data_IF_020714601760
#
_entry.id   IF_020714601760
#
_cell.length_a   1.000
_cell.length_b   1.000
_cell.length_c   1.000
_cell.angle_alpha   90.00
_cell.angle_beta   90.00
_cell.angle_gamma   90.00
#
_symmetry.space_group_name_H-M   'P 1'
#
loop_
_entity.id
_entity.type
_entity.pdbx_description
1 polymer ?
#
# COMPACT_ATOMS: atom_id res chain seq x y z
N UNK A 1 -21.37 -12.85 5.21
CA UNK A 1 -19.71 -13.24 6.31
C UNK A 1 -19.15 -12.05 6.80
N UNK A 2 -18.49 -11.10 6.61
CA UNK A 2 -18.15 -9.61 7.52
C UNK A 2 -18.73 -9.34 8.92
N UNK A 3 -20.30 -8.84 8.16
CA UNK A 3 -21.48 -8.42 9.92
C UNK A 3 -21.30 -9.90 10.82
N UNK A 4 -21.58 -11.07 10.32
CA UNK A 4 -21.02 -12.29 11.47
C UNK A 4 -20.14 -12.06 12.67
N UNK A 5 -18.49 -11.64 11.41
CA UNK A 5 -17.48 -11.54 12.31
C UNK A 5 -17.25 -10.46 13.19
N UNK A 6 -17.73 -9.10 12.70
CA UNK A 6 -17.80 -7.51 13.49
C UNK A 6 -18.60 -8.24 14.48
N UNK A 7 -19.57 -8.76 14.05
CA UNK A 7 -20.70 -9.06 15.35
C UNK A 7 -20.18 -9.54 16.64
N UNK A 8 -19.88 -10.60 16.40
CA UNK A 8 -18.61 -11.47 16.73
C UNK A 8 -17.43 -10.87 17.49
N UNK A 9 -16.81 -9.84 17.48
CA UNK A 9 -15.62 -8.99 17.96
C UNK A 9 -16.01 -7.92 18.68
N UNK A 10 -17.27 -7.45 18.48
CA UNK A 10 -18.27 -6.67 19.09
C UNK A 10 -18.43 -7.22 20.72
N UNK A 11 -18.96 -8.36 20.45
CA UNK A 11 -19.64 -9.02 21.64
C UNK A 11 -18.31 -9.07 22.59
N UNK A 12 -17.20 -9.51 21.89
CA UNK A 12 -15.84 -9.57 22.35
C UNK A 12 -15.29 -9.08 23.21
N UNK A 13 -15.18 -7.75 22.63
CA UNK A 13 -14.64 -6.64 23.11
C UNK A 13 -15.41 -5.56 23.77
N UNK A 14 -16.74 -6.10 24.67
CA UNK A 14 -17.86 -5.16 24.97
C UNK A 14 -18.66 -4.46 24.52
N UNK A 15 -18.86 -4.69 23.45
CA UNK A 15 -20.13 -4.26 22.72
C UNK A 15 -20.17 -2.33 22.20
N UNK A 16 -19.31 -2.22 22.29
CA UNK A 16 -19.58 -0.70 21.39
C UNK A 16 -19.31 -0.56 20.04
N UNK A 17 -20.31 0.94 19.87
CA UNK A 17 -21.15 1.17 18.77
C UNK A 17 -21.66 0.21 18.10
N UNK A 18 -22.91 0.47 16.91
CA UNK A 18 -23.87 -0.37 15.86
C UNK A 18 -22.95 -0.30 14.85
N UNK A 19 -22.91 -2.33 14.43
CA UNK A 19 -22.82 -1.90 13.01
C UNK A 19 -23.90 -2.02 12.34
N UNK A 20 -23.97 -1.76 11.00
CA UNK A 20 -25.05 -2.13 10.03
C UNK A 20 -24.27 -2.38 9.05
N UNK A 21 -25.09 -3.08 8.06
CA UNK A 21 -24.36 -4.04 6.72
C UNK A 21 -25.53 -3.40 5.94
N UNK A 22 -24.72 -2.38 4.66
CA UNK A 22 -25.33 -1.99 3.26
C UNK A 22 -24.93 -3.32 2.38
N UNK A 23 -25.69 -3.70 1.41
CA UNK A 23 -25.27 -4.53 0.10
C UNK A 23 -26.24 -3.60 -0.98
N UNK A 24 -25.27 -3.73 -2.04
CA UNK A 24 -25.79 -3.13 -3.45
C UNK A 24 -25.47 -1.43 -3.37
N UNK A 25 -25.52 -1.42 -5.25
CA UNK A 25 -25.27 0.20 -5.36
C UNK A 25 -26.17 0.90 -4.67
N UNK A 26 -27.52 0.81 -4.87
CA UNK A 26 -28.27 1.05 -4.49
C UNK A 26 -28.93 2.02 -3.26
N UNK A 27 -28.27 1.23 -2.10
CA UNK A 27 -27.99 1.68 -0.69
C UNK A 27 -26.48 2.13 -0.54
N UNK A 28 -26.01 2.94 -1.29
CA UNK A 28 -24.26 3.14 -1.49
C UNK A 28 -24.47 4.74 -0.10
N UNK A 29 -25.07 5.36 -0.72
CA UNK A 29 -25.84 6.59 -0.24
C UNK A 29 -26.40 6.55 1.38
N UNK A 30 -27.00 5.26 1.96
CA UNK A 30 -27.59 5.61 3.01
C UNK A 30 -26.34 4.80 3.76
N UNK A 31 -25.67 3.93 3.58
CA UNK A 31 -24.01 3.52 4.32
C UNK A 31 -23.15 4.97 4.16
N UNK A 32 -22.93 5.61 3.23
CA UNK A 32 -22.30 6.75 3.41
C UNK A 32 -22.85 8.35 4.21
N UNK A 33 -24.33 8.39 4.59
CA UNK A 33 -24.72 8.75 4.73
C UNK A 33 -24.10 9.59 6.14
N UNK A 34 -23.56 10.67 6.64
CA UNK A 34 -23.00 11.07 7.75
C UNK A 34 -22.29 10.83 8.18
N UNK A 35 -21.40 9.72 7.48
CA UNK A 35 -20.15 9.06 7.81
C UNK A 35 -19.27 10.33 7.97
N UNK A 36 -18.35 10.23 9.04
CA UNK A 36 -17.26 11.08 9.28
C UNK A 36 -15.80 10.64 8.16
N UNK A 37 -15.79 9.10 8.67
CA UNK A 37 -14.41 8.63 8.21
C UNK A 37 -14.79 7.20 6.77
N UNK A 38 -14.21 7.00 5.46
CA UNK A 38 -14.79 6.04 4.46
C UNK A 38 -13.35 5.06 4.48
N UNK A 39 -13.20 3.83 4.50
CA UNK A 39 -11.97 3.50 4.41
C UNK A 39 -12.56 2.25 3.28
N UNK A 40 -11.84 2.85 1.75
CA UNK A 40 -12.06 2.31 0.84
C UNK A 40 -11.17 1.19 0.60
N UNK A 41 -11.10 -0.15 0.35
CA UNK A 41 -10.21 -1.26 0.04
C UNK A 41 -11.04 -2.29 -1.05
N UNK A 42 -11.67 -1.85 -2.09
CA UNK A 42 -12.15 -2.47 -3.12
C UNK A 42 -11.50 -3.20 -3.96
N UNK A 43 -11.93 -4.40 -4.67
CA UNK A 43 -11.34 -4.71 -5.71
C UNK A 43 -12.19 -4.81 -7.11
N UNK A 44 -12.40 -4.03 -7.63
CA UNK A 44 -13.14 -3.54 -8.85
C UNK A 44 -13.16 -4.79 -9.93
N UNK A 45 -14.02 -5.88 -10.40
CA UNK A 45 -14.16 -7.36 -11.36
C UNK A 45 -13.31 -8.16 -10.36
N UNK A 46 -12.79 -8.10 -9.68
CA UNK A 46 -12.03 -9.19 -8.25
C UNK A 46 -11.23 -10.15 -8.57
N UNK A 47 -10.91 -11.28 -8.81
CA UNK A 47 -9.65 -12.20 -9.14
C UNK A 47 -10.07 -12.87 -10.22
N UNK A 48 -11.40 -13.62 -10.46
CA UNK A 48 -12.06 -13.61 -11.49
C UNK A 48 -13.11 -13.12 -11.85
N UNK A 49 -13.26 -12.33 -13.10
CA UNK A 49 -12.74 -12.66 -14.52
C UNK A 49 -11.47 -11.66 -14.41
N UNK A 50 -11.20 -10.54 -13.39
CA UNK A 50 -10.30 -9.67 -14.13
C UNK A 50 -9.01 -9.85 -13.94
N UNK A 51 -8.99 -10.19 -12.61
CA UNK A 51 -7.12 -10.32 -12.41
C UNK A 51 -6.50 -11.44 -13.70
N UNK A 52 -6.85 -12.33 -13.60
CA UNK A 52 -7.11 -13.41 -14.89
C UNK A 52 -6.38 -12.85 -16.24
N UNK A 53 -7.47 -12.10 -16.25
CA UNK A 53 -7.30 -11.43 -17.83
C UNK A 53 -6.08 -10.33 -17.86
N UNK A 54 -6.40 -10.01 -17.27
CA UNK A 54 -4.93 -9.20 -16.86
C UNK A 54 -3.55 -9.52 -16.91
N UNK A 55 -3.64 -10.47 -16.49
CA UNK A 55 -2.07 -11.40 -16.51
C UNK A 55 -2.12 -12.58 -17.85
N UNK A 56 -3.36 -13.06 -18.54
CA UNK A 56 -3.56 -13.76 -19.09
C UNK A 56 -3.09 -12.93 -20.62
N UNK A 57 -4.01 -12.00 -21.07
CA UNK A 57 -3.81 -11.46 -22.14
C UNK A 57 -2.70 -10.51 -22.43
N UNK A 58 -1.88 -9.94 -21.38
CA UNK A 58 -0.46 -9.61 -21.62
C UNK A 58 0.58 -10.33 -22.22
N UNK A 59 0.52 -11.53 -21.72
CA UNK A 59 1.45 -13.00 -21.70
C UNK A 59 1.42 -13.41 -23.17
N UNK A 60 0.37 -13.16 -24.10
CA UNK A 60 -0.27 -13.30 -25.47
C UNK A 60 1.09 -12.72 -25.88
N UNK A 61 1.62 -11.62 -25.72
CA UNK A 61 2.03 -10.71 -26.41
C UNK A 61 3.35 -9.98 -25.55
N UNK A 62 3.55 -11.42 -24.91
CA UNK A 62 5.26 -11.47 -24.34
C UNK A 62 5.27 -10.82 -22.78
N UNK A 63 4.47 -9.74 -22.50
CA UNK A 63 4.84 -8.98 -21.06
C UNK A 63 4.33 -10.18 -20.35
N UNK A 64 5.77 -10.38 -19.39
CA UNK A 64 4.83 -11.04 -17.82
C UNK A 64 5.35 -10.26 -17.06
N UNK A 65 4.53 -10.43 -15.72
CA UNK A 65 4.57 -9.90 -14.78
C UNK A 65 4.52 -10.63 -13.34
N UNK A 66 4.45 -10.08 -12.53
CA UNK A 66 4.67 -10.86 -11.12
C UNK A 66 3.22 -10.21 -10.06
N UNK A 67 2.93 -9.26 -9.99
CA UNK A 67 2.02 -8.77 -9.18
C UNK A 67 0.79 -8.04 -9.98
N UNK A 68 1.29 -7.25 -11.05
CA UNK A 68 0.29 -6.43 -11.61
C UNK A 68 -0.61 -5.87 -11.84
N UNK A 69 -0.35 -5.16 -10.48
CA UNK A 69 -1.76 -4.29 -9.64
C UNK A 69 -1.42 -3.41 -9.51
N UNK A 70 -0.14 -2.88 -10.19
CA UNK A 70 0.37 -1.05 -10.03
C UNK A 70 1.00 -0.09 -10.80
N UNK A 71 1.75 -0.48 -11.76
CA UNK A 71 2.24 -0.42 -12.33
C UNK A 71 2.19 -1.26 -13.90
N UNK A 72 2.00 -1.06 -15.00
CA UNK A 72 2.36 -1.69 -15.98
C UNK A 72 0.83 -2.00 -16.67
N UNK A 73 0.85 -2.71 -17.63
CA UNK A 73 -0.57 -2.69 -18.26
C UNK A 73 -1.76 -3.92 -17.14
N UNK A 74 -1.21 -4.54 -16.32
CA UNK A 74 -2.27 -5.06 -15.37
C UNK A 74 -2.60 -3.79 -14.65
N UNK A 75 -1.65 -3.09 -14.31
CA UNK A 75 -2.22 -1.59 -13.29
C UNK A 75 -2.92 -0.61 -13.99
N UNK A 76 -2.78 -0.59 -14.83
CA UNK A 76 -3.22 0.36 -16.20
C UNK A 76 -4.61 -0.02 -16.53
N UNK A 77 -5.19 -0.88 -16.49
CA UNK A 77 -6.29 -2.01 -16.76
C UNK A 77 -7.30 -2.13 -15.52
N UNK A 78 -6.64 -2.34 -14.52
CA UNK A 78 -6.89 -2.20 -12.89
C UNK A 78 -7.36 -0.80 -12.91
N UNK A 79 -6.85 0.44 -12.49
CA UNK A 79 -7.20 1.67 -12.81
C UNK A 79 -8.05 2.30 -13.62
N UNK A 80 -8.34 2.14 -14.68
CA UNK A 80 -9.30 2.61 -15.98
C UNK A 80 -10.44 1.36 -15.28
N UNK A 81 -10.56 0.30 -14.78
CA UNK A 81 -11.94 -0.44 -14.46
C UNK A 81 -11.85 0.25 -13.19
N UNK A 82 -11.25 0.94 -12.19
CA UNK A 82 -11.98 1.07 -10.42
C UNK A 82 -12.23 2.63 -10.68
N UNK A 83 -11.41 3.43 -11.44
CA UNK A 83 -11.91 4.78 -11.61
C UNK A 83 -13.53 5.04 -11.82
N UNK A 84 -14.06 4.87 -12.51
CA UNK A 84 -16.22 5.32 -12.53
C UNK A 84 -16.34 4.82 -11.43
N UNK A 85 -15.85 3.61 -10.61
CA UNK A 85 -16.39 3.60 -9.26
C UNK A 85 -16.50 4.44 -8.33
N UNK A 86 -15.12 4.79 -8.37
CA UNK A 86 -14.26 5.63 -7.07
C UNK A 86 -15.11 6.72 -7.57
N UNK A 87 -15.16 6.87 -8.90
CA UNK A 87 -16.03 8.67 -9.51
C UNK A 87 -17.53 8.40 -8.42
N UNK A 88 -17.99 7.19 -8.39
CA UNK A 88 -19.35 7.25 -8.45
C UNK A 88 -19.38 7.36 -6.72
N UNK A 89 -18.53 6.66 -5.96
CA UNK A 89 -18.25 6.88 -4.53
C UNK A 89 -18.04 8.37 -4.03
N UNK A 90 -17.48 9.32 -4.90
CA UNK A 90 -17.38 9.97 -5.01
C UNK A 90 -18.41 10.99 -4.83
N UNK A 91 -18.96 11.17 -5.97
CA UNK A 91 -20.47 11.99 -5.77
C UNK A 91 -21.36 12.00 -5.09
N UNK A 92 -21.86 10.80 -4.28
CA UNK A 92 -22.56 9.99 -3.38
C UNK A 92 -21.83 10.77 -1.98
N UNK A 93 -20.54 10.54 -1.83
CA UNK A 93 -20.06 11.24 -0.73
C UNK A 93 -20.26 12.53 -0.73
N UNK A 94 -20.07 13.48 -1.94
CA UNK A 94 -20.05 15.09 -2.08
C UNK A 94 -21.33 15.46 -1.72
N UNK A 95 -22.63 14.47 -1.74
CA UNK A 95 -24.06 14.72 -1.61
C UNK A 95 -24.54 14.41 0.01
N UNK A 96 -24.00 13.31 0.56
CA UNK A 96 -24.29 13.06 1.95
C UNK A 96 -23.51 12.58 2.98
N UNK A 97 -21.89 12.97 2.67
CA UNK A 97 -20.96 13.23 3.43
C UNK A 97 -20.01 14.26 3.20
N UNK A 98 -19.85 15.18 3.03
CA UNK A 98 -18.90 15.92 1.98
C UNK A 98 -17.69 16.60 2.94
N UNK A 99 -17.71 16.57 4.40
CA UNK A 99 -16.64 16.30 5.48
C UNK A 99 -15.92 15.71 5.38
N UNK A 100 -16.70 13.78 5.31
CA UNK A 100 -16.18 12.75 5.54
C UNK A 100 -14.24 12.75 4.99
N UNK A 101 -13.45 12.07 5.66
CA UNK A 101 -12.20 11.60 4.80
C UNK A 101 -12.41 10.03 4.25
N UNK A 102 -11.89 10.03 3.58
CA UNK A 102 -11.75 8.57 2.05
C UNK A 102 -10.48 8.13 2.49
N UNK A 103 -9.97 7.04 3.09
CA UNK A 103 -8.91 6.41 3.55
C UNK A 103 -8.78 5.22 2.29
N UNK A 104 -8.12 5.55 1.80
CA UNK A 104 -7.61 4.39 0.44
C UNK A 104 -6.72 3.82 0.99
N UNK A 105 -6.80 2.02 0.59
CA UNK A 105 -6.09 0.90 0.34
C UNK A 105 -6.00 0.61 -0.31
N UNK A 106 -7.18 1.26 -1.59
CA UNK A 106 -6.73 0.15 -3.22
C UNK A 106 -5.96 0.71 -4.30
N UNK A 107 -5.63 -0.37 -4.68
CA UNK A 107 -4.16 -0.10 -5.45
C UNK A 107 -5.09 -0.22 -6.77
N UNK A 108 -4.18 0.55 -8.14
CA UNK A 108 -3.05 1.38 -7.96
C UNK A 108 -3.00 2.85 -7.46
N UNK A 109 -2.35 2.66 -6.01
CA UNK A 109 -2.24 3.78 -5.12
C UNK A 109 -2.52 4.97 -5.58
N UNK A 110 -1.52 5.63 -6.28
CA UNK A 110 -0.90 6.83 -6.97
C UNK A 110 -1.81 7.26 -8.08
N UNK A 111 -2.44 6.15 -8.54
CA UNK A 111 -3.31 6.82 -9.81
C UNK A 111 -4.91 6.81 -9.33
N UNK A 112 -5.41 5.82 -8.47
CA UNK A 112 -6.45 6.01 -7.81
C UNK A 112 -6.64 7.56 -6.71
N UNK A 113 -5.53 7.49 -5.74
CA UNK A 113 -5.42 8.45 -4.62
C UNK A 113 -5.49 9.80 -5.46
N UNK A 114 -4.83 9.72 -6.73
CA UNK A 114 -4.62 11.05 -7.43
C UNK A 114 -5.73 11.36 -8.70
N UNK A 115 -6.37 10.30 -8.71
CA UNK A 115 -7.55 11.06 -9.19
C UNK A 115 -8.61 11.32 -8.41
N UNK A 116 -8.90 10.79 -7.04
CA UNK A 116 -9.85 11.33 -6.35
C UNK A 116 -9.29 13.11 -5.81
N UNK A 117 -8.33 13.25 -5.55
CA UNK A 117 -7.72 14.72 -4.88
C UNK A 117 -7.53 15.80 -6.44
N UNK A 118 -7.77 15.05 -7.38
CA UNK A 118 -7.52 16.13 -8.35
C UNK A 118 -9.27 16.51 -9.06
N UNK A 119 -9.95 15.48 -9.27
CA UNK A 119 -11.38 15.72 -9.79
C UNK A 119 -12.06 15.59 -8.88
N UNK A 120 -12.22 15.47 -7.93
CA UNK A 120 -13.19 15.49 -6.77
C UNK A 120 -13.14 16.24 -5.54
N UNK A 121 -14.04 16.37 -5.19
CA UNK A 121 -14.31 17.49 -3.27
C UNK A 121 -13.98 16.83 -2.54
N UNK A 122 -13.31 15.25 -2.17
CA UNK A 122 -13.53 14.29 -1.42
C UNK A 122 -12.31 14.67 -0.69
N UNK A 123 -12.17 14.72 0.48
CA UNK A 123 -10.88 14.86 1.50
C UNK A 123 -10.11 13.24 1.70
N UNK A 124 -8.89 13.18 0.27
CA UNK A 124 -8.82 11.81 0.11
C UNK A 124 -6.82 11.41 0.48
N UNK A 125 -6.99 10.41 1.13
CA UNK A 125 -5.52 10.45 1.68
C UNK A 125 -5.30 8.81 1.20
N UNK A 126 -4.20 8.39 0.72
CA UNK A 126 -4.14 7.22 0.16
C UNK A 126 -2.57 6.43 1.16
N UNK A 127 -3.05 5.01 1.40
CA UNK A 127 -2.54 4.55 2.70
C UNK A 127 -1.66 3.15 1.88
N UNK A 128 -0.86 3.18 2.19
CA UNK A 128 0.07 1.87 2.08
C UNK A 128 0.83 1.28 2.84
N UNK A 129 1.39 0.01 3.44
CA UNK A 129 1.82 -1.11 4.18
C UNK A 129 3.75 -0.42 4.05
N UNK A 130 4.04 -0.33 2.79
CA UNK A 130 5.21 -0.45 2.72
C UNK A 130 6.18 0.56 2.91
N UNK A 131 5.47 1.46 2.99
CA UNK A 131 6.50 2.37 4.12
C UNK A 131 6.62 2.19 5.49
N UNK A 132 5.66 1.52 6.20
CA UNK A 132 5.60 1.63 7.37
C UNK A 132 6.56 -0.08 7.95
N UNK A 133 6.75 -1.05 6.92
CA UNK A 133 7.73 -2.06 6.94
C UNK A 133 8.82 -1.94 6.40
N UNK A 134 9.19 -0.91 5.73
CA UNK A 134 10.24 -0.38 4.57
C UNK A 134 11.75 -0.94 5.47
N UNK A 135 11.78 -0.37 6.42
CA UNK A 135 13.53 -0.12 7.07
C UNK A 135 13.59 -1.14 8.50
N UNK A 136 12.46 -1.57 8.56
CA UNK A 136 12.32 -2.86 9.48
C UNK A 136 12.57 -4.19 9.07
N UNK A 137 11.76 -4.81 7.70
CA UNK A 137 12.13 -5.68 6.87
C UNK A 137 13.70 -5.14 6.78
N UNK A 138 14.09 -4.93 6.20
CA UNK A 138 15.92 -4.34 5.74
C UNK A 138 16.28 -5.11 7.17
N UNK A 139 16.27 -4.14 8.03
CA UNK A 139 17.21 -4.87 8.96
C UNK A 139 17.16 -5.57 9.38
N UNK A 140 15.86 -6.71 9.79
CA UNK A 140 15.27 -8.28 9.72
C UNK A 140 16.37 -9.17 8.56
N UNK A 141 16.07 -8.75 6.99
CA UNK A 141 17.17 -9.12 6.79
C UNK A 141 18.57 -9.31 6.68
N UNK A 142 18.77 -7.88 7.18
CA UNK A 142 20.06 -7.97 7.18
C UNK A 142 20.69 -8.20 8.36
N UNK A 143 20.57 -8.69 9.53
CA UNK A 143 20.40 -8.43 11.26
C UNK A 143 20.88 -7.31 11.59
N UNK A 144 20.35 -6.62 11.11
CA UNK A 144 20.77 -5.38 11.93
C UNK A 144 19.52 -4.56 12.91
N UNK A 145 18.81 -5.88 13.38
CA UNK A 145 17.55 -5.64 14.26
C UNK A 145 17.71 -4.57 15.53
N UNK A 146 18.99 -4.65 16.15
CA UNK A 146 19.44 -4.04 16.87
C UNK A 146 19.25 -2.32 16.73
N UNK A 147 19.00 -2.00 15.80
CA UNK A 147 18.81 -0.86 14.83
C UNK A 147 17.73 -0.15 15.09
N UNK A 148 16.35 -0.94 15.25
CA UNK A 148 15.19 -0.60 15.04
C UNK A 148 14.87 0.58 16.05
N UNK A 149 14.94 -0.10 16.63
CA UNK A 149 14.65 1.17 18.08
C UNK A 149 15.67 2.90 18.05
N UNK A 150 14.34 3.64 18.12
CA UNK A 150 15.10 4.74 18.19
C UNK A 150 15.55 5.57 16.80
N UNK A 151 15.56 4.39 15.68
CA UNK A 151 15.47 4.86 14.23
C UNK A 151 15.29 6.28 13.74
N UNK A 152 15.46 6.98 12.71
CA UNK A 152 14.84 8.04 12.47
C UNK A 152 15.43 7.56 10.35
N UNK A 153 14.03 8.04 9.69
CA UNK A 153 14.00 7.72 8.75
C UNK A 153 13.05 8.69 8.28
N UNK A 154 13.36 8.99 6.34
CA UNK A 154 12.98 9.60 5.69
C UNK A 154 12.22 8.32 4.19
N UNK A 155 11.40 8.49 4.24
CA UNK A 155 11.17 7.75 2.68
C UNK A 155 10.45 8.53 2.19
N UNK A 156 10.16 8.61 0.82
CA UNK A 156 9.14 9.70 -0.01
C UNK A 156 9.41 9.43 -1.49
N UNK A 157 8.57 9.45 -2.16
CA UNK A 157 8.77 9.02 -3.91
C UNK A 157 7.31 9.05 -4.33
N UNK A 158 6.98 8.02 -5.40
CA UNK A 158 5.78 7.52 -5.80
C UNK A 158 5.37 6.22 -5.05
N UNK A 159 4.47 5.88 -4.63
CA UNK A 159 3.69 4.73 -4.22
C UNK A 159 4.35 3.54 -4.61
N UNK A 160 5.40 2.57 -3.81
CA UNK A 160 5.79 1.10 -4.20
C UNK A 160 6.97 1.65 -4.89
N UNK A 161 7.60 2.66 -5.30
CA UNK A 161 8.51 3.12 -5.74
C UNK A 161 8.83 4.24 -4.71
N UNK A 162 8.76 4.40 -3.51
CA UNK A 162 9.22 5.38 -2.65
C UNK A 162 10.31 5.06 -2.37
N UNK A 163 11.44 6.03 -1.92
CA UNK A 163 12.65 6.07 -1.44
C UNK A 163 12.93 5.85 -0.20
N UNK A 164 13.82 5.11 0.74
CA UNK A 164 14.60 5.22 1.59
C UNK A 164 15.70 6.29 1.64
N UNK A 165 15.17 7.31 2.19
CA UNK A 165 16.40 8.43 1.28
C UNK A 165 17.20 8.90 2.77
N UNK A 166 16.71 8.54 4.30
CA UNK A 166 17.54 8.66 5.53
C UNK A 166 17.08 7.84 5.97
N UNK A 167 18.05 7.11 6.58
CA UNK A 167 18.14 5.64 7.51
C UNK A 167 19.17 6.37 8.52
N UNK A 168 18.82 6.74 10.44
CA UNK A 168 19.89 6.87 11.25
C UNK A 168 19.55 6.13 12.29
N UNK A 169 20.25 6.20 12.71
CA UNK A 169 20.49 5.32 14.71
C UNK A 169 19.60 6.48 15.56
N UNK A 170 19.26 6.22 16.64
CA UNK A 170 19.11 7.09 17.95
C UNK A 170 20.08 8.03 18.13
N UNK A 171 21.19 7.12 17.70
CA UNK A 171 21.87 8.80 17.91
C UNK A 171 22.55 9.92 16.75
N UNK A 172 21.71 9.56 15.52
CA UNK A 172 22.18 10.32 14.51
C UNK A 172 22.74 9.69 13.56
N UNK A 173 23.33 8.06 14.06
CA UNK A 173 24.78 8.07 12.72
C UNK A 173 23.66 7.35 11.40
N UNK A 174 24.63 7.67 10.40
CA UNK A 174 24.10 7.42 9.34
C UNK A 174 23.96 5.73 9.13
N UNK A 175 23.17 4.97 8.86
CA UNK A 175 23.18 3.67 8.51
C UNK A 175 23.21 3.12 7.11
N UNK A 176 23.30 3.78 6.27
CA UNK A 176 23.98 3.58 4.90
C UNK A 176 25.05 2.49 4.79
N UNK A 177 26.16 3.43 4.97
CA UNK A 177 27.38 2.77 5.01
C UNK A 177 27.35 1.16 5.32
N UNK A 178 26.78 0.79 6.78
CA UNK A 178 26.80 -0.40 7.26
C UNK A 178 25.42 -1.42 6.59
N UNK A 179 24.52 -0.62 6.05
CA UNK A 179 23.84 -1.49 4.74
C UNK A 179 24.30 -1.92 3.65
N UNK A 180 25.39 -0.92 2.98
CA UNK A 180 26.09 -1.36 1.96
C UNK A 180 26.86 -2.17 2.19
N UNK A 181 27.53 -2.47 3.59
CA UNK A 181 28.39 -3.99 3.78
C UNK A 181 28.33 -4.65 3.52
N UNK A 182 26.64 -5.10 3.58
CA UNK A 182 25.95 -6.37 3.79
C UNK A 182 25.44 -6.73 2.69
N UNK A 183 25.42 -6.31 1.95
CA UNK A 183 24.07 -6.35 0.78
C UNK A 183 25.16 -7.55 -0.53
N UNK A 184 26.06 -7.06 -0.73
CA UNK A 184 26.64 -8.18 -1.41
C UNK A 184 26.82 -9.78 -1.16
N UNK A 185 26.60 -10.40 -0.15
CA UNK A 185 26.75 -11.48 0.71
C UNK A 185 25.34 -11.87 0.49
N UNK A 186 24.50 -10.74 0.59
CA UNK A 186 22.90 -11.31 0.23
C UNK A 186 22.18 -11.38 -1.14
N UNK A 187 22.87 -10.63 -1.99
CA UNK A 187 22.96 -10.71 -3.38
C UNK A 187 23.18 -11.89 -3.79
N UNK A 188 24.31 -12.61 -3.16
CA UNK A 188 25.00 -14.07 -3.70
C UNK A 188 24.17 -15.15 -3.47
N UNK A 189 23.60 -14.69 -1.78
CA UNK A 189 22.60 -16.08 -1.63
C UNK A 189 21.58 -15.83 -2.51
N UNK A 190 21.91 -17.85 -3.20
CA UNK A 190 20.68 -18.18 -4.14
C UNK A 190 19.26 -18.29 -3.53
N UNK A 191 19.26 -18.57 -2.75
CA UNK A 191 18.05 -18.14 -1.46
C UNK A 191 17.41 -17.18 -1.44
N UNK A 192 17.97 -16.05 -1.36
CA UNK A 192 17.54 -14.39 -0.89
C UNK A 192 16.67 -14.02 -1.69
N UNK A 193 15.26 -13.46 -1.65
CA UNK A 193 14.46 -13.51 -2.15
C UNK A 193 14.33 -11.74 -2.32
N UNK A 194 14.52 -11.31 -1.59
CA UNK A 194 15.03 -9.39 -2.12
C UNK A 194 16.27 -8.78 -2.92
N UNK A 195 16.69 -9.70 -3.96
CA UNK A 195 17.76 -9.00 -4.61
C UNK A 195 17.23 -7.85 -5.12
N UNK A 196 16.38 -7.46 -6.09
CA UNK A 196 16.20 -6.55 -6.62
C UNK A 196 16.03 -5.12 -6.02
N UNK A 197 15.89 -4.86 -4.54
CA UNK A 197 15.75 -3.73 -4.20
C UNK A 197 17.13 -3.73 -3.28
N UNK A 198 17.87 -4.79 -3.04
CA UNK A 198 18.97 -4.36 -2.84
C UNK A 198 20.19 -4.22 -3.80
N UNK A 199 19.43 -4.46 -5.30
CA UNK A 199 20.92 -3.57 -6.55
C UNK A 199 20.59 -2.39 -6.49
N UNK A 200 19.27 -2.10 -6.25
CA UNK A 200 18.80 -0.79 -6.30
C UNK A 200 19.67 0.04 -5.30
N UNK A 201 20.27 -0.06 -4.17
CA UNK A 201 21.33 0.24 -3.35
C UNK A 201 22.06 0.16 -3.98
N UNK A 202 22.92 -0.78 -4.75
CA UNK A 202 24.16 -0.78 -5.67
C UNK A 202 24.26 0.14 -6.84
N UNK A 203 22.90 0.30 -7.25
CA UNK A 203 23.25 1.01 -8.40
C UNK A 203 22.78 2.38 -7.78
N UNK A 204 21.68 2.94 -7.53
CA UNK A 204 21.27 3.92 -7.33
C UNK A 204 21.14 4.87 -5.55
N UNK A 205 22.09 4.17 -4.74
CA UNK A 205 22.73 4.32 -3.36
C UNK A 205 21.35 4.48 -2.43
N UNK A 206 20.06 4.24 -2.79
CA UNK A 206 19.32 4.37 -1.82
C UNK A 206 18.41 2.83 -2.02
N UNK A 207 17.48 2.51 -0.84
CA UNK A 207 16.70 1.54 -0.95
C UNK A 207 15.13 2.15 -1.30
N UNK A 208 14.61 0.94 -1.80
CA UNK A 208 13.01 1.38 -2.05
C UNK A 208 12.02 0.50 -1.15
N UNK A 209 10.46 1.65 -1.23
CA UNK A 209 9.42 0.70 -0.81
C UNK A 209 8.87 -0.58 -1.37
N UNK A 210 7.96 -1.04 -1.05
CA UNK A 210 7.76 -2.22 -1.59
C UNK A 210 8.68 -3.54 -1.82
N UNK A 211 8.05 -4.72 -2.19
CA UNK A 211 8.62 -6.57 -2.33
C UNK A 211 10.05 -5.95 -3.79
N UNK A 212 10.75 -7.02 -3.81
CA UNK A 212 11.51 -7.04 -5.12
C UNK A 212 10.86 -7.80 -6.27
N UNK A 213 9.77 -8.54 -5.98
CA UNK A 213 8.43 -8.96 -7.32
C UNK A 213 7.93 -7.68 -7.42
N UNK A 214 7.40 -6.75 -6.95
CA UNK A 214 6.91 -5.61 -7.05
C UNK A 214 7.96 -4.76 -8.53
N UNK A 215 9.11 -4.40 -7.80
CA UNK A 215 10.20 -3.43 -8.13
C UNK A 215 10.51 -4.13 -9.52
N UNK A 216 10.74 -5.82 -9.42
CA UNK A 216 11.41 -6.33 -11.10
C UNK A 216 10.26 -5.84 -12.27
N UNK A 217 8.72 -5.68 -11.46
CA UNK A 217 7.90 -5.80 -12.97
C UNK A 217 7.98 -4.18 -13.07
N UNK A 218 8.11 -3.25 -12.54
CA UNK A 218 7.93 -1.63 -12.16
C UNK A 218 9.34 -1.34 -13.65
N UNK A 219 9.65 -1.73 -13.64
CA UNK A 219 11.32 -1.15 -14.90
C UNK A 219 11.74 -2.30 -16.23
N UNK A 220 12.65 -1.95 -16.56
CA UNK A 220 12.88 -2.75 -17.84
C UNK A 220 13.98 -3.69 -17.75
N UNK A 221 14.62 -3.13 -16.18
CA UNK A 221 16.05 -4.21 -15.90
C UNK A 221 15.81 -5.39 -16.33
N UNK A 222 14.88 -6.18 -15.16
CA UNK A 222 14.75 -7.67 -15.03
C UNK A 222 14.19 -8.56 -15.79
N UNK A 223 12.78 -8.18 -16.19
CA UNK A 223 11.69 -8.99 -16.99
C UNK A 223 12.66 -8.70 -18.59
N UNK A 224 12.84 -9.59 -18.85
CA UNK A 224 13.27 -9.49 -20.13
C UNK A 224 13.20 -11.03 -21.08
N UNK A 225 12.67 -10.37 -22.12
CA UNK A 225 12.51 -12.23 -22.97
C UNK A 225 14.12 -12.47 -23.44
N UNK A 226 14.96 -11.37 -23.73
CA UNK A 226 16.10 -11.86 -24.31
C UNK A 226 16.99 -12.10 -23.44
N UNK A 227 16.31 -12.02 -22.10
CA UNK A 227 17.79 -12.12 -21.02
C UNK A 227 16.85 -13.45 -19.62
N UNK A 228 15.85 -14.45 -20.46
CA UNK A 228 15.21 -15.38 -19.37
C UNK A 228 16.10 -15.56 -18.07
N UNK A 229 17.12 -15.68 -18.02
CA UNK A 229 17.93 -16.34 -16.78
C UNK A 229 18.02 -14.91 -15.84
N UNK A 230 17.63 -13.51 -16.30
CA UNK A 230 17.52 -12.96 -14.70
C UNK A 230 16.39 -13.14 -14.00
N UNK A 231 15.61 -13.92 -14.27
CA UNK A 231 14.06 -14.25 -13.68
C UNK A 231 15.07 -15.58 -12.78
N UNK A 232 15.66 -16.17 -12.79
CA UNK A 232 16.16 -17.44 -12.11
C UNK A 232 17.46 -16.56 -11.04
N UNK A 233 18.48 -15.78 -11.33
CA UNK A 233 19.66 -14.96 -10.75
C UNK A 233 18.76 -14.19 -9.67
N UNK A 234 17.61 -13.41 -10.13
CA UNK A 234 17.01 -12.55 -9.17
C UNK A 234 15.84 -13.02 -8.57
N UNK A 235 15.33 -14.75 -8.43
CA UNK A 235 14.14 -14.91 -7.94
C UNK A 235 13.25 -14.31 -7.80
N UNK A 236 12.95 -13.95 -9.69
CA UNK A 236 11.78 -13.04 -9.63
C UNK A 236 10.66 -14.28 -9.59
N UNK A 237 9.08 -13.95 -8.71
CA UNK A 237 8.46 -15.07 -9.32
C UNK A 237 7.15 -14.32 -10.44
N UNK A 238 7.17 -14.87 -10.70
CA UNK A 238 6.28 -14.80 -12.20
C UNK A 238 4.84 -15.26 -11.64
N UNK A 239 3.74 -14.44 -12.21
CA UNK A 239 2.45 -14.50 -11.60
C UNK A 239 2.53 -15.30 -9.96
N UNK A 240 2.98 -14.59 -9.30
CA UNK A 240 3.00 -14.40 -8.19
C UNK A 240 1.66 -14.00 -7.67
N UNK A 241 0.93 -12.98 -7.72
CA UNK A 241 -1.17 -12.53 -7.28
C UNK A 241 -1.30 -13.39 -7.67
N UNK A 242 -2.01 -14.19 -9.03
CA UNK A 242 -2.96 -15.06 -9.41
C UNK A 242 -2.83 -16.05 -8.18
N UNK A 243 -1.27 -16.57 -7.76
CA UNK A 243 -1.37 -18.29 -7.14
C UNK A 243 -1.30 -16.70 -5.38
N UNK A 244 -1.56 -15.85 -4.92
CA UNK A 244 -1.58 -15.26 -3.56
C UNK A 244 -3.23 -15.21 -3.74
N UNK A 245 -4.17 -15.12 -4.99
CA UNK A 245 -5.24 -14.69 -5.04
C UNK A 245 -6.17 -16.34 -4.35
N UNK A 246 -5.38 -16.92 -5.39
CA UNK A 246 -5.55 -18.37 -5.38
C UNK A 246 -6.04 -19.46 -4.08
N UNK A 247 -4.84 -18.69 -3.06
CA UNK A 247 -4.35 -19.50 -1.94
C UNK A 247 -4.98 -18.53 -0.79
N UNK A 248 -5.26 -17.37 -0.70
CA UNK A 248 -6.40 -16.44 0.05
C UNK A 248 -7.42 -16.58 0.04
N UNK A 249 -8.17 -17.37 -1.25
CA UNK A 249 -9.64 -17.59 -1.02
C UNK A 249 -9.11 -18.99 -0.39
N UNK A 250 -8.54 -19.96 -0.77
CA UNK A 250 -8.85 -21.22 -0.02
C UNK A 250 -8.40 -21.23 1.44
N UNK A 251 -7.83 -19.97 1.89
CA UNK A 251 -7.52 -20.23 3.04
C UNK A 251 -8.47 -19.12 3.90
N UNK A 252 -9.52 -17.94 3.38
CA UNK A 252 -10.51 -17.80 3.43
C UNK A 252 -11.42 -18.75 4.05
N UNK A 253 -11.69 -19.52 2.85
CA UNK A 253 -12.72 -20.71 3.06
C UNK A 253 -12.63 -21.44 4.56
N UNK A 254 -11.49 -21.67 4.51
CA UNK A 254 -11.47 -22.70 6.34
C UNK A 254 -11.38 -21.65 6.98
N UNK A 255 -10.31 -20.28 7.16
CA UNK A 255 -10.59 -19.64 8.21
C UNK A 255 -12.02 -19.37 9.00
N UNK A 256 -12.55 -18.78 8.08
CA UNK A 256 -13.83 -18.71 8.13
C UNK A 256 -15.01 -19.70 8.94
N UNK A 257 -15.04 -21.03 8.05
CA UNK A 257 -15.34 -22.10 8.71
C UNK A 257 -15.00 -22.44 9.76
N UNK A 258 -13.50 -21.63 10.74
CA UNK A 258 -12.76 -22.16 12.03
C UNK A 258 -13.99 -21.28 12.96
N UNK A 259 -13.72 -20.28 12.39
CA UNK A 259 -14.55 -18.72 13.07
C UNK A 259 -16.45 -19.11 13.24
N UNK A 260 -16.81 -19.60 12.32
CA UNK A 260 -18.28 -20.12 13.08
C UNK A 260 -18.37 -21.30 13.87
N UNK A 261 -17.84 -22.30 13.84
CA UNK A 261 -17.35 -23.09 14.80
C UNK A 261 -16.62 -22.73 16.37
N UNK A 262 -15.88 -22.09 16.46
CA UNK A 262 -15.08 -21.65 17.52
C UNK A 262 -15.25 -20.52 18.00
N UNK A 263 -15.71 -19.56 17.22
CA UNK A 263 -15.76 -18.20 17.63
C UNK A 263 -14.83 -17.24 17.11
N UNK A 264 -14.62 -16.22 17.18
CA UNK A 264 -14.12 -14.98 16.75
C UNK A 264 -12.55 -15.67 17.60
N UNK A 265 -11.31 -15.31 17.41
CA UNK A 265 -10.08 -15.13 18.18
C UNK A 265 -9.89 -14.23 18.73
N UNK A 266 -9.30 -14.13 20.08
CA UNK A 266 -8.90 -12.57 20.41
C UNK A 266 -8.40 -11.42 19.22
N UNK A 267 -8.82 -10.60 18.85
CA UNK A 267 -8.36 -10.02 18.12
C UNK A 267 -7.64 -8.84 18.94
N UNK A 268 -6.31 -8.39 18.26
CA UNK A 268 -5.32 -7.62 18.87
C UNK A 268 -5.41 -5.96 17.84
N UNK A 269 -4.85 -5.20 18.41
CA UNK A 269 -4.85 -3.78 17.45
C UNK A 269 -3.53 -4.55 16.56
N UNK A 270 -3.91 -3.98 15.05
CA UNK A 270 -2.94 -3.95 14.42
C UNK A 270 -2.16 -2.79 14.24
N UNK A 271 -1.00 -2.36 13.31
CA UNK A 271 -0.35 -1.22 13.17
C UNK A 271 -0.93 -0.83 12.01
N UNK A 272 -2.53 -0.83 11.45
CA UNK A 272 -3.16 0.07 10.31
C UNK A 272 -3.21 0.90 10.66
N UNK A 273 -3.17 2.13 9.57
CA UNK A 273 -2.99 3.26 9.92
C UNK A 273 -4.46 3.95 9.85
N UNK A 274 -5.42 3.68 9.46
CA UNK A 274 -6.71 4.12 9.18
C UNK A 274 -7.41 4.43 11.08
N UNK A 275 -7.11 3.33 11.83
CA UNK A 275 -7.53 3.90 13.35
C UNK A 275 -6.67 4.74 14.05
N UNK A 276 -5.43 4.55 13.46
CA UNK A 276 -4.49 5.56 14.20
C UNK A 276 -5.07 7.09 13.81
N UNK A 277 -5.33 7.00 11.97
CA UNK A 277 -5.81 8.46 11.46
C UNK A 277 -6.97 9.14 12.55
N UNK A 278 -7.95 8.32 12.28
CA UNK A 278 -9.45 8.34 12.70
C UNK A 278 -8.95 8.68 14.45
N UNK A 279 -8.31 7.86 15.23
CA UNK A 279 -8.12 8.53 16.37
C UNK A 279 -7.83 9.95 16.59
N UNK A 280 -6.59 10.06 16.13
CA UNK A 280 -5.73 11.42 15.71
C UNK A 280 -6.11 12.66 15.47
N UNK A 281 -7.37 12.25 14.49
CA UNK A 281 -8.25 13.40 13.63
C UNK A 281 -9.21 13.87 15.14
N UNK A 282 -9.27 13.08 15.78
CA UNK A 282 -10.45 13.21 16.70
C UNK A 282 -10.33 13.72 17.84
N UNK A 283 -8.98 13.11 18.46
CA UNK A 283 -8.35 13.63 19.96
C UNK A 283 -7.40 15.02 19.94
N UNK A 284 -6.93 15.19 18.28
CA UNK A 284 -5.73 16.04 17.98
C UNK A 284 -4.59 15.55 19.14
N UNK A 285 -4.47 14.07 18.85
CA UNK A 285 -3.03 13.53 19.40
C UNK A 285 -2.12 13.01 17.99
N UNK A 286 -1.30 13.94 17.86
CA UNK A 286 0.14 13.73 16.71
C UNK A 286 0.19 12.23 16.40
N UNK A 287 -0.01 11.68 15.32
CA UNK A 287 0.31 10.83 14.21
C UNK A 287 1.49 10.91 13.08
N UNK A 288 2.35 10.23 13.13
CA UNK A 288 3.50 10.63 11.74
C UNK A 288 2.66 9.21 10.86
N UNK A 289 2.31 9.51 9.43
CA UNK A 289 2.11 8.33 8.29
C UNK A 289 2.41 8.37 7.21
N UNK A 290 2.68 7.42 6.30
CA UNK A 290 3.25 7.64 5.01
C UNK A 290 2.57 7.76 4.41
N UNK A 291 1.95 9.08 3.57
CA UNK A 291 0.38 9.50 2.64
C UNK A 291 0.79 9.92 1.40
N UNK A 292 0.09 9.18 0.56
CA UNK A 292 -0.33 9.50 -0.74
C UNK A 292 -0.92 10.72 -1.18
N UNK A 293 -0.36 11.92 -1.63
CA UNK A 293 -1.58 13.20 -1.59
C UNK A 293 -0.61 13.79 -2.87
N UNK A 294 -1.58 14.46 -3.48
CA UNK A 294 -1.12 16.07 -4.58
C UNK A 294 0.63 16.25 -4.31
N UNK A 295 1.20 16.08 -5.41
CA UNK A 295 1.95 17.29 -5.34
C UNK A 295 2.45 18.81 -5.40
N UNK A 296 1.19 19.12 -4.79
CA UNK A 296 0.36 20.47 -5.30
C UNK A 296 1.33 21.48 -4.96
N UNK A 297 2.06 21.53 -3.92
CA UNK A 297 2.60 22.21 -2.89
C UNK A 297 3.89 22.19 -3.35
N UNK A 298 4.74 21.25 -4.19
CA UNK A 298 5.76 20.90 -4.46
C UNK A 298 6.79 20.24 -3.37
N UNK A 299 6.14 19.63 -2.73
CA UNK A 299 6.18 18.72 -1.58
C UNK A 299 7.74 17.99 -2.18
N UNK A 300 8.05 17.00 -3.62
CA UNK A 300 9.14 16.93 -4.21
C UNK A 300 9.28 17.60 -5.40
N UNK A 301 10.57 18.64 -5.07
CA UNK A 301 10.51 20.04 -6.27
C UNK A 301 10.77 19.61 -7.60
N UNK A 302 11.54 18.34 -7.87
CA UNK A 302 11.38 17.93 -8.77
C UNK A 302 10.83 17.30 -9.48
N UNK A 303 9.16 16.70 -9.12
CA UNK A 303 8.43 15.93 -9.53
C UNK A 303 7.12 16.79 -10.24
N UNK A 304 6.57 16.83 -10.99
CA UNK A 304 5.27 17.13 -11.54
C UNK A 304 4.54 17.71 -10.26
N UNK A 305 3.84 19.07 -10.46
CA UNK A 305 2.76 19.12 -9.42
C UNK A 305 1.32 18.44 -9.36
N UNK A 306 1.32 17.84 -10.62
CA UNK A 306 -0.08 16.44 -10.56
C UNK A 306 0.23 15.49 -10.19
N UNK A 307 1.56 15.07 -10.06
CA UNK A 307 1.82 13.71 -9.12
C UNK A 307 0.98 13.73 -8.10
N UNK A 308 0.58 12.19 -7.77
CA UNK A 308 -0.01 11.79 -6.65
C UNK A 308 1.32 11.08 -5.32
N UNK A 309 2.61 11.61 -4.52
CA UNK A 309 3.35 11.78 -4.03
C UNK A 309 3.15 10.63 -2.50
N UNK A 310 4.10 10.10 -2.33
CA UNK A 310 4.20 9.29 -0.69
C UNK A 310 5.11 10.06 -0.34
N UNK A 311 4.74 10.67 1.29
CA UNK A 311 5.18 11.47 1.82
C UNK A 311 5.37 11.18 3.25
N UNK A 312 5.84 11.45 4.22
CA UNK A 312 5.82 11.94 5.22
C UNK A 312 4.30 12.64 5.66
N UNK A 313 3.44 12.22 6.15
CA UNK A 313 2.26 13.54 6.82
C UNK A 313 2.41 13.87 8.50
N UNK A 314 1.78 14.72 9.19
CA UNK A 314 1.26 14.55 10.69
C UNK A 314 -0.03 14.85 10.07
N UNK A 315 -0.79 14.30 11.19
CA UNK A 315 -2.03 13.97 11.50
C UNK A 315 -2.68 14.72 12.72
N UNK A 316 -3.47 14.98 12.64
CA UNK A 316 -4.19 15.90 14.23
C UNK A 316 -4.93 16.26 13.98
N UNK A 317 -5.76 16.79 14.74
CA UNK A 317 -6.83 17.51 14.94
C UNK A 317 -7.78 18.57 13.42
N UNK A 318 -6.41 19.01 12.69
CA UNK A 318 -6.20 19.73 11.62
C UNK A 318 -6.72 18.47 10.23
N UNK A 319 -6.28 17.03 10.45
CA UNK A 319 -6.55 16.42 9.59
C UNK A 319 -5.35 16.25 9.00
N UNK A 320 -4.87 15.99 7.76
CA UNK A 320 -3.52 15.13 7.80
C UNK A 320 -2.72 16.26 6.59
N UNK A 321 -1.69 16.48 7.23
CA UNK A 321 -0.83 17.51 6.64
C UNK A 321 0.33 17.03 6.44
N UNK A 322 0.31 17.15 4.75
CA UNK A 322 1.83 16.70 4.10
C UNK A 322 3.26 17.55 4.76
N UNK A 323 4.36 16.62 4.81
CA UNK A 323 5.52 17.52 4.98
C UNK A 323 6.54 17.83 3.72
N UNK A 324 6.68 18.76 3.38
CA UNK A 324 8.27 19.36 2.48
C UNK A 324 9.15 18.29 2.59
N UNK A 325 9.54 17.83 1.74
CA UNK A 325 10.57 16.78 1.28
C UNK A 325 11.95 17.42 0.61
N UNK A 326 11.70 18.20 -0.66
CA UNK A 326 12.38 18.61 -1.59
C UNK A 326 13.08 17.42 -2.62
N UNK A 327 13.90 18.06 -3.45
CA UNK A 327 14.07 16.84 -4.43
C UNK A 327 14.67 15.66 -4.41
N UNK A 328 14.34 14.93 -4.64
CA UNK A 328 14.81 13.50 -5.00
C UNK A 328 16.38 13.03 -5.62
N UNK A 329 16.96 12.60 -4.77
CA UNK A 329 18.35 12.49 -5.28
C UNK A 329 18.52 12.11 -7.18
#
# INVERSE_FOLDING_TARGET
>A
ESRVILESMRKAKGGYGKIECYVGVENRKDALRGANFVINAIQVGLYDPCTIIDFEVPKKYGLRQTIGDTLGIGGIMRALRTIPVMADFAADMEEVCPDAYFLNYTNPMAMLSGYMQRYTGVKTVGLCHSVQTCSEDLFKQLGMEDKLEGRKELIAGINHMAWLLEIKDKNGVDLYPEIKSKIDEKIADPEFGNKVRLEYIKNFGYYCTESSEHNAEYNMFYIKSKYPELIERYNIPLDEYPRRCVNQIASWKKEYAEMLEKGVKEHNRSNEYASHIMESIVTSTPYQIGGNVLNSNHLITNLPAEACVEVPCLVNGRGVQPCYVGALP
#
